data_IF_826509843493
#
_entry.id   IF_826509843493
#
_cell.length_a   1.000
_cell.length_b   1.000
_cell.length_c   1.000
_cell.angle_alpha   90.00
_cell.angle_beta   90.00
_cell.angle_gamma   90.00
#
_symmetry.space_group_name_H-M   'P 1'
#
loop_
_entity.id
_entity.type
_entity.pdbx_description
1 polymer ?
#
# COMPACT_ATOMS: atom_id res chain seq x y z
N UNK A 1 -2.43 -2.76 -14.58
CA UNK A 1 -2.91 -1.41 -14.81
C UNK A 1 -2.33 -0.60 -15.79
N UNK A 2 -1.70 -0.38 -15.90
CA UNK A 2 -1.09 0.67 -16.86
C UNK A 2 -1.13 -0.07 -18.70
N UNK A 3 -0.68 -1.51 -18.21
CA UNK A 3 -0.77 -1.94 -20.14
C UNK A 3 -2.31 -2.03 -20.29
N UNK A 4 -3.04 -1.74 -19.28
CA UNK A 4 -4.88 -1.76 -19.73
C UNK A 4 -4.98 0.21 -20.60
N UNK A 5 -4.26 0.58 -20.61
CA UNK A 5 -4.21 2.27 -20.66
C UNK A 5 -4.63 3.25 -19.70
N UNK A 6 -4.50 2.70 -18.25
CA UNK A 6 -4.97 3.57 -17.14
C UNK A 6 -3.79 4.38 -16.95
N UNK A 7 -4.08 5.25 -16.57
CA UNK A 7 -2.73 6.04 -15.47
C UNK A 7 -2.27 5.29 -14.34
N UNK A 8 -1.29 5.41 -13.83
CA UNK A 8 -1.41 4.69 -12.73
C UNK A 8 -0.21 5.49 -12.08
N UNK A 9 -0.10 5.82 -10.09
CA UNK A 9 0.52 6.68 -9.51
C UNK A 9 0.71 5.72 -8.53
N UNK A 10 2.08 5.52 -8.09
CA UNK A 10 2.16 5.05 -6.98
C UNK A 10 2.82 5.95 -5.82
N UNK A 11 2.11 5.97 -4.40
CA UNK A 11 2.48 6.91 -3.59
C UNK A 11 3.04 5.80 -2.55
N UNK A 12 4.08 5.94 -2.07
CA UNK A 12 5.14 5.46 -1.18
C UNK A 12 4.97 5.83 -0.01
N UNK A 13 4.13 4.78 0.73
CA UNK A 13 3.90 5.76 2.27
C UNK A 13 4.29 4.96 3.23
N UNK A 14 5.72 4.33 2.95
CA UNK A 14 6.70 3.71 3.70
C UNK A 14 7.80 4.70 4.04
N UNK A 15 7.79 5.80 5.09
CA UNK A 15 8.43 6.69 5.25
C UNK A 15 9.37 6.19 6.11
N UNK A 16 10.47 6.22 5.82
CA UNK A 16 11.90 5.90 6.31
C UNK A 16 12.94 4.41 5.28
N UNK A 17 11.50 3.84 5.00
CA UNK A 17 11.93 2.74 4.75
C UNK A 17 11.74 2.53 2.55
N UNK A 18 11.48 3.69 2.13
CA UNK A 18 11.25 3.66 0.79
C UNK A 18 11.80 2.73 -0.32
N UNK A 19 10.70 2.41 -1.36
CA UNK A 19 11.70 1.59 -1.59
C UNK A 19 10.93 1.61 -3.45
N UNK A 20 10.15 2.27 -3.90
CA UNK A 20 9.09 2.20 -4.74
C UNK A 20 10.43 2.67 -6.09
N UNK A 21 11.49 3.98 -5.69
CA UNK A 21 12.55 3.89 -6.13
C UNK A 21 13.60 3.19 -6.48
N UNK A 22 13.86 2.37 -5.52
CA UNK A 22 14.90 1.25 -5.68
C UNK A 22 14.60 0.46 -6.70
N UNK A 23 13.23 -0.04 -6.63
CA UNK A 23 12.42 -1.01 -7.14
C UNK A 23 12.74 -1.00 -8.79
N UNK A 24 11.92 0.80 -9.14
CA UNK A 24 12.30 1.31 -10.50
C UNK A 24 13.81 1.99 -11.33
N UNK A 25 14.57 1.71 -10.41
CA UNK A 25 15.95 2.64 -10.75
C UNK A 25 15.61 3.24 -10.92
N UNK A 26 15.11 4.48 -9.96
CA UNK A 26 15.07 5.75 -10.48
C UNK A 26 15.45 6.87 -9.41
N UNK A 27 16.26 7.66 -9.88
CA UNK A 27 16.48 9.02 -8.53
C UNK A 27 15.41 10.40 -8.40
N UNK A 28 14.38 10.20 -7.41
CA UNK A 28 13.44 11.55 -7.35
C UNK A 28 14.21 12.70 -7.53
N UNK A 29 13.43 13.76 -8.08
CA UNK A 29 13.97 15.24 -7.96
C UNK A 29 13.65 15.30 -6.88
N UNK A 30 12.78 15.41 -6.64
CA UNK A 30 11.85 16.27 -4.86
C UNK A 30 10.95 14.63 -4.45
N UNK A 31 10.95 14.79 -3.18
CA UNK A 31 9.96 13.90 -2.42
C UNK A 31 8.60 13.96 -1.44
N UNK A 32 8.52 13.12 -0.57
CA UNK A 32 7.11 13.69 0.61
C UNK A 32 7.48 15.24 1.18
N UNK A 33 9.16 14.90 1.91
CA UNK A 33 9.68 16.01 2.54
C UNK A 33 9.61 17.35 2.23
N UNK A 34 9.84 17.86 0.43
CA UNK A 34 9.69 18.50 -0.36
C UNK A 34 8.87 19.30 -0.20
N UNK A 35 7.30 17.85 -0.12
CA UNK A 35 5.81 18.51 -0.28
C UNK A 35 5.75 19.47 1.12
N UNK A 36 5.92 18.23 1.98
CA UNK A 36 5.56 18.92 3.36
C UNK A 36 6.67 20.07 4.17
N UNK A 37 7.55 20.22 3.44
CA UNK A 37 8.62 21.47 4.40
C UNK A 37 9.00 22.20 3.70
N UNK A 38 9.22 21.95 2.45
CA UNK A 38 9.49 23.33 1.45
C UNK A 38 8.43 23.66 0.55
N UNK A 39 7.59 23.02 0.75
CA UNK A 39 6.17 24.32 -0.15
C UNK A 39 5.99 23.47 -1.34
N UNK A 40 6.31 22.59 -2.05
CA UNK A 40 6.10 21.52 -3.42
C UNK A 40 4.88 21.21 -3.08
N UNK A 41 4.18 21.69 -4.40
CA UNK A 41 2.74 20.70 -5.00
C UNK A 41 2.86 19.06 -4.94
N UNK A 42 1.88 18.18 -4.74
CA UNK A 42 1.71 17.48 -4.62
C UNK A 42 2.01 16.54 -6.29
N UNK A 43 1.93 17.62 -7.54
CA UNK A 43 2.16 17.11 -8.75
C UNK A 43 3.89 17.78 -9.13
N UNK A 44 4.44 18.47 -8.40
CA UNK A 44 5.81 18.69 -8.88
C UNK A 44 6.45 17.66 -7.74
N UNK A 45 6.11 16.74 -7.21
CA UNK A 45 7.00 15.77 -6.36
C UNK A 45 6.70 14.54 -7.18
N UNK A 46 5.88 14.45 -8.66
CA UNK A 46 6.06 13.03 -9.03
C UNK A 46 6.71 12.85 -9.65
N UNK A 47 7.33 11.75 -10.00
CA UNK A 47 8.90 10.89 -10.74
C UNK A 47 8.06 10.07 -11.56
N UNK A 48 8.38 10.56 -12.56
CA UNK A 48 8.22 9.46 -14.14
C UNK A 48 8.87 7.92 -14.12
N UNK A 49 8.43 6.87 -13.83
CA UNK A 49 8.89 5.85 -13.42
C UNK A 49 8.92 4.14 -14.72
N UNK A 50 9.05 3.81 -14.96
CA UNK A 50 9.12 2.37 -15.90
C UNK A 50 7.62 2.70 -16.47
N UNK A 51 7.46 2.30 -17.72
CA UNK A 51 6.03 2.07 -18.36
C UNK A 51 5.17 3.28 -18.20
N UNK A 52 5.59 4.41 -17.91
CA UNK A 52 4.24 5.49 -17.38
C UNK A 52 4.11 5.50 -16.58
N UNK A 53 4.33 4.91 -15.78
CA UNK A 53 4.02 5.01 -14.02
C UNK A 53 4.66 6.30 -13.20
N UNK A 54 3.80 7.09 -12.99
CA UNK A 54 4.27 8.14 -11.99
C UNK A 54 4.07 7.10 -10.76
N UNK A 55 5.41 7.90 -9.92
CA UNK A 55 5.43 7.44 -8.37
C UNK A 55 6.07 9.03 -7.71
N UNK A 56 5.43 8.71 -6.27
CA UNK A 56 5.88 9.49 -5.06
C UNK A 56 7.05 9.19 -4.12
N UNK A 57 8.20 9.06 -4.19
CA UNK A 57 8.83 8.84 -3.57
C UNK A 57 8.83 9.44 -1.73
N UNK A 58 8.77 8.31 -0.72
CA UNK A 58 8.68 8.36 0.61
C UNK A 58 9.99 9.39 1.20
N UNK A 59 10.69 9.19 0.21
CA UNK A 59 12.26 10.09 1.19
C UNK A 59 12.79 9.09 1.36
N UNK A 60 14.21 9.08 1.36
CA UNK A 60 14.50 7.58 1.80
C UNK A 60 16.05 8.56 2.62
N UNK A 61 15.89 8.08 4.28
CA UNK A 61 16.58 8.51 4.91
C UNK A 61 16.25 9.88 5.15
N UNK A 62 14.91 10.06 5.77
CA UNK A 62 14.61 11.53 6.31
C UNK A 62 14.20 11.05 7.30
N UNK A 63 15.37 11.03 8.48
CA UNK A 63 15.09 10.21 10.17
C UNK A 63 13.70 11.29 10.48
N UNK A 64 13.57 12.17 10.09
CA UNK A 64 12.42 13.01 10.44
C UNK A 64 10.85 12.75 10.45
N UNK A 65 10.55 11.79 9.22
CA UNK A 65 9.58 11.39 8.71
C UNK A 65 8.99 10.16 9.37
N UNK A 66 9.78 9.22 9.84
CA UNK A 66 9.13 8.14 11.02
C UNK A 66 8.44 8.58 12.31
N UNK A 67 8.85 9.92 12.52
CA UNK A 67 7.71 11.02 13.31
C UNK A 67 7.03 12.00 13.05
N UNK A 68 6.21 11.70 11.64
CA UNK A 68 5.18 12.69 11.71
C UNK A 68 4.14 12.88 12.62
N UNK A 69 3.77 13.89 12.58
CA UNK A 69 2.97 14.27 13.57
C UNK A 69 1.22 13.78 12.63
N UNK A 70 0.40 13.39 13.68
CA UNK A 70 -0.93 12.88 12.69
C UNK A 70 -1.81 14.45 11.47
N UNK A 71 -0.51 15.76 12.32
CA UNK A 71 -1.70 16.39 11.21
C UNK A 71 -0.84 16.67 10.39
N UNK A 72 0.34 16.03 10.35
CA UNK A 72 0.91 15.83 8.75
C UNK A 72 0.84 14.89 8.07
N UNK A 73 0.34 13.76 8.33
CA UNK A 73 -0.36 12.67 7.84
C UNK A 73 -1.55 12.85 7.12
N UNK A 74 -2.51 13.87 8.17
CA UNK A 74 -3.45 14.33 7.72
C UNK A 74 -3.75 15.12 6.01
N UNK A 75 -2.40 15.98 6.36
CA UNK A 75 -1.93 17.03 5.07
C UNK A 75 -1.61 15.99 3.92
N UNK A 76 -1.09 14.88 4.48
CA UNK A 76 -0.62 13.95 2.88
C UNK A 76 -1.62 13.63 2.49
N UNK A 77 -2.61 12.84 3.63
CA UNK A 77 -3.86 12.68 3.02
C UNK A 77 -4.62 13.05 1.60
N UNK A 78 -5.14 14.48 2.59
CA UNK A 78 -5.81 15.31 1.63
C UNK A 78 -4.78 15.75 0.24
N UNK A 79 -3.51 15.50 0.19
CA UNK A 79 -2.72 16.24 -0.44
C UNK A 79 -3.27 15.19 -2.00
N UNK A 80 -3.17 13.93 -1.69
CA UNK A 80 -4.10 13.19 -2.40
C UNK A 80 -4.70 13.35 -3.31
N UNK A 81 -6.24 14.24 -2.77
CA UNK A 81 -6.99 14.36 -3.61
C UNK A 81 -6.53 15.05 -4.85
N UNK A 82 -5.40 16.33 -4.93
CA UNK A 82 -5.01 16.95 -5.97
C UNK A 82 -4.73 15.93 -7.04
N UNK A 83 -4.10 14.56 -6.91
CA UNK A 83 -3.85 13.68 -8.02
C UNK A 83 -5.25 13.12 -8.97
N UNK A 84 -6.29 13.31 -8.18
CA UNK A 84 -7.46 12.99 -9.12
C UNK A 84 -7.46 13.03 -10.45
N UNK A 85 -7.14 14.54 -10.86
CA UNK A 85 -6.97 14.52 -12.33
C UNK A 85 -5.59 13.99 -12.63
N UNK A 86 -4.93 13.71 -12.26
CA UNK A 86 -3.29 13.58 -12.48
C UNK A 86 -3.11 11.88 -12.84
N UNK A 87 -4.08 10.59 -12.05
CA UNK A 87 -3.96 9.49 -12.73
C UNK A 87 -5.56 8.91 -12.12
N UNK A 88 -5.92 7.72 -13.04
CA UNK A 88 -7.19 6.83 -13.16
C UNK A 88 -7.02 6.43 -11.72
N UNK A 89 -5.87 5.54 -11.32
CA UNK A 89 -5.50 4.85 -10.04
C UNK A 89 -4.46 5.20 -9.12
N UNK A 90 -4.23 5.36 -7.81
CA UNK A 90 -3.10 5.91 -7.49
C UNK A 90 -2.87 4.75 -6.44
N UNK A 91 -1.87 3.97 -6.40
CA UNK A 91 -1.90 2.74 -5.54
C UNK A 91 -1.08 3.25 -4.32
N UNK A 92 -1.18 3.23 -3.11
CA UNK A 92 -0.76 3.85 -2.21
C UNK A 92 0.04 2.58 -1.07
N UNK A 93 1.45 2.63 -1.10
CA UNK A 93 2.14 1.51 -0.52
C UNK A 93 2.79 1.55 0.67
N UNK A 94 1.97 1.17 1.88
CA UNK A 94 2.05 1.28 3.17
C UNK A 94 3.15 0.35 3.82
N UNK A 95 4.04 1.01 4.89
CA UNK A 95 4.81 0.35 5.64
C UNK A 95 3.91 -1.33 6.01
N UNK A 96 4.46 -2.38 6.58
CA UNK A 96 3.00 -3.35 7.51
C UNK A 96 3.32 -2.25 9.10
N UNK A 97 2.20 -2.78 9.52
CA UNK A 97 1.49 -3.40 11.03
C UNK A 97 0.23 -2.39 11.10
N UNK A 98 0.13 -1.70 12.23
CA UNK A 98 -0.85 -0.96 12.69
C UNK A 98 -0.38 0.12 12.94
N UNK A 99 0.52 1.42 12.71
CA UNK A 99 0.85 2.35 13.41
C UNK A 99 -0.59 3.13 12.48
N UNK A 100 -0.40 4.59 13.29
CA UNK A 100 -1.63 5.52 13.28
C UNK A 100 -1.61 6.12 11.67
N UNK A 101 -0.12 6.16 11.06
CA UNK A 101 0.13 6.59 9.38
C UNK A 101 -0.88 5.03 8.71
N UNK A 102 -0.01 3.94 8.96
CA UNK A 102 -1.20 3.09 8.16
C UNK A 102 -2.01 3.07 8.09
N UNK A 103 -3.06 3.10 9.42
CA UNK A 103 -4.35 3.62 9.47
C UNK A 103 -4.89 4.86 8.74
N UNK A 104 -4.26 6.22 9.27
CA UNK A 104 -5.16 6.95 8.36
C UNK A 104 -4.94 7.11 6.60
N UNK A 105 -4.10 6.39 6.40
CA UNK A 105 -3.89 6.08 4.71
C UNK A 105 -4.80 5.10 4.02
N UNK A 106 -5.08 3.70 5.27
CA UNK A 106 -6.34 2.90 4.78
C UNK A 106 -7.48 3.20 5.08
N UNK A 107 -7.85 4.37 5.88
CA UNK A 107 -9.52 5.05 6.14
C UNK A 107 -9.70 5.72 5.08
N UNK A 108 -8.73 6.40 4.77
CA UNK A 108 -8.78 7.38 3.38
C UNK A 108 -8.90 6.98 1.89
N UNK A 109 -8.58 5.41 1.97
CA UNK A 109 -8.58 4.49 0.87
C UNK A 109 -10.25 3.46 0.67
N UNK A 110 -10.85 4.05 -0.43
CA UNK A 110 -12.09 3.04 -0.70
C UNK A 110 -11.94 1.75 -0.66
N UNK A 111 -10.68 1.29 -1.36
CA UNK A 111 -10.59 0.00 -1.61
C UNK A 111 -9.02 -0.74 -1.02
N UNK A 112 -8.96 -1.16 0.21
CA UNK A 112 -7.43 -1.63 0.80
C UNK A 112 -7.47 -3.31 0.49
N UNK A 113 -5.80 -3.53 0.18
CA UNK A 113 -5.16 -4.50 -0.75
C UNK A 113 -4.87 -5.05 0.60
N UNK A 114 -5.47 -6.40 1.42
CA UNK A 114 -4.59 -7.11 2.08
C UNK A 114 -3.41 -7.59 1.85
N UNK A 115 -2.80 -7.73 1.75
CA UNK A 115 -1.35 -8.85 1.39
C UNK A 115 -0.74 -9.68 2.69
N UNK A 116 -0.99 -11.17 2.13
CA UNK A 116 -0.60 -12.05 3.39
C UNK A 116 -0.16 -13.00 2.64
N UNK A 117 0.55 -13.77 3.35
CA UNK A 117 1.33 -15.30 3.29
C UNK A 117 0.77 -16.05 3.83
N UNK A 118 1.13 -17.78 3.69
CA UNK A 118 0.90 -19.10 4.14
C UNK A 118 1.26 -18.57 5.90
N UNK A 119 2.49 -18.25 5.96
CA UNK A 119 3.25 -18.23 7.33
C UNK A 119 2.40 -17.28 8.40
N UNK A 120 1.89 -18.19 9.63
CA UNK A 120 1.50 -18.01 10.73
C UNK A 120 2.01 -16.26 11.20
N UNK A 121 2.65 -15.53 10.98
CA UNK A 121 3.17 -14.53 11.13
C UNK A 121 2.55 -13.52 10.68
N UNK A 122 2.09 -13.69 9.35
CA UNK A 122 1.61 -12.61 8.54
C UNK A 122 0.05 -12.64 8.50
N UNK A 123 -0.24 -13.66 8.52
CA UNK A 123 -2.00 -14.03 8.75
C UNK A 123 -2.35 -13.82 10.39
N UNK A 124 -1.27 -13.58 11.57
CA UNK A 124 -1.57 -12.48 12.78
C UNK A 124 -1.38 -10.91 12.85
N UNK A 125 -0.95 -10.81 12.02
CA UNK A 125 -0.69 -9.47 11.59
C UNK A 125 -1.86 -9.08 10.49
N UNK A 126 -1.73 -9.51 9.55
CA UNK A 126 -3.56 -9.43 8.58
C UNK A 126 -4.18 -9.47 9.51
N UNK A 127 -4.77 -10.31 10.63
CA UNK A 127 -5.69 -10.36 11.33
C UNK A 127 -6.00 -8.88 12.10
N UNK A 128 -4.16 -8.53 12.77
CA UNK A 128 -4.45 -7.38 13.80
C UNK A 128 -4.66 -5.90 13.25
N UNK A 129 -4.22 -5.79 11.55
CA UNK A 129 -4.58 -4.97 10.93
C UNK A 129 -6.41 -4.86 10.63
N UNK A 130 -7.00 -6.03 10.17
CA UNK A 130 -8.40 -6.07 10.40
C UNK A 130 -9.19 -5.91 11.42
N UNK A 131 -8.55 -6.11 12.60
CA UNK A 131 -8.86 -6.36 14.22
C UNK A 131 -9.34 -4.06 14.33
N UNK A 132 -7.85 -3.77 14.08
CA UNK A 132 -7.91 -2.24 14.57
C UNK A 132 -8.64 -1.47 13.41
N UNK A 133 -8.88 -1.45 12.19
CA UNK A 133 -9.74 -1.33 11.40
C UNK A 133 -11.15 -1.68 11.82
N UNK A 134 -11.80 -2.55 12.23
CA UNK A 134 -13.44 -2.68 12.29
C UNK A 134 -13.62 -2.39 14.09
N UNK A 135 -12.90 -2.01 14.63
CA UNK A 135 -12.57 -1.79 15.92
C UNK A 135 -12.43 0.23 16.34
N UNK A 136 -12.13 0.60 15.02
CA UNK A 136 -12.08 2.16 15.01
C UNK A 136 -13.36 2.61 14.47
N UNK A 137 -14.17 3.36 15.57
CA UNK A 137 -15.03 4.15 15.28
C UNK A 137 -15.48 4.87 14.06
N UNK A 138 -14.63 5.70 13.71
CA UNK A 138 -14.34 6.02 11.76
C UNK A 138 -14.57 5.19 11.09
N UNK A 139 -14.28 3.87 10.73
CA UNK A 139 -13.69 2.84 10.11
C UNK A 139 -15.49 2.77 8.97
N UNK A 140 -15.81 2.87 8.08
CA UNK A 140 -17.29 2.81 7.27
C UNK A 140 -16.88 1.11 6.37
N UNK A 141 -17.66 0.30 7.21
CA UNK A 141 -17.40 -1.18 5.97
C UNK A 141 -18.06 -1.06 5.17
N UNK A 142 -19.67 0.22 4.71
CA UNK A 142 -20.25 0.64 3.69
C UNK A 142 -19.11 0.94 2.26
N UNK A 143 -18.27 2.16 2.83
CA UNK A 143 -17.48 2.94 1.86
C UNK A 143 -16.15 2.05 2.02
N UNK A 144 -15.49 1.12 2.55
CA UNK A 144 -13.83 0.61 1.86
C UNK A 144 -14.49 -0.94 1.88
N UNK A 145 -13.75 -1.18 0.67
CA UNK A 145 -13.96 -2.95 0.36
C UNK A 145 -12.70 -3.64 0.50
N UNK A 146 -12.63 -4.28 1.35
CA UNK A 146 -11.14 -5.04 1.68
C UNK A 146 -11.26 -6.34 1.11
N UNK A 147 -9.71 -6.30 0.08
CA UNK A 147 -9.63 -7.63 -0.47
C UNK A 147 -8.08 -8.16 0.08
N UNK A 148 -8.36 -9.74 0.11
CA UNK A 148 -7.28 -10.35 0.25
C UNK A 148 -6.22 -10.65 -0.89
N UNK A 149 -5.47 -10.48 -1.00
CA UNK A 149 -4.19 -11.24 -1.67
C UNK A 149 -3.27 -12.29 -1.02
N UNK A 150 -3.47 -13.97 -1.54
CA UNK A 150 -2.60 -14.71 -1.01
C UNK A 150 -1.40 -14.73 -1.58
N UNK A 151 -0.27 -14.24 -0.89
CA UNK A 151 0.98 -14.11 -1.83
C UNK A 151 1.68 -15.16 -1.23
N UNK A 152 2.92 -15.39 -2.31
CA UNK A 152 3.99 -16.03 -2.22
C UNK A 152 3.83 -17.73 -1.85
N UNK A 153 2.67 -17.83 -2.80
CA UNK A 153 1.78 -19.23 -2.57
C UNK A 153 2.26 -20.51 -4.29
N UNK A 154 2.23 -21.51 -3.09
CA UNK A 154 2.72 -22.66 -4.07
C UNK A 154 1.60 -23.05 -5.30
N UNK A 155 0.37 -22.75 -5.03
CA UNK A 155 -0.69 -23.44 -5.80
C UNK A 155 -1.82 -22.37 -5.81
N UNK A 156 -2.95 -22.21 -6.32
CA UNK A 156 -4.33 -21.63 -5.90
C UNK A 156 -5.31 -22.16 -4.57
N UNK A 157 -5.26 -23.44 -4.76
CA UNK A 157 -5.80 -23.92 -3.58
C UNK A 157 -5.28 -23.49 -1.64
N UNK A 158 -3.70 -23.48 -1.88
CA UNK A 158 -2.95 -23.21 -0.78
C UNK A 158 -3.60 -21.04 -0.75
N UNK A 159 -3.75 -20.67 -1.90
CA UNK A 159 -3.73 -19.24 -1.72
C UNK A 159 -5.81 -19.30 -1.30
N UNK A 160 -6.51 -19.97 -1.53
CA UNK A 160 -7.57 -20.16 -1.09
C UNK A 160 -7.61 -20.43 0.16
N UNK A 161 -6.95 -21.51 0.72
CA UNK A 161 -6.69 -21.77 2.01
C UNK A 161 -6.60 -20.50 3.01
N UNK A 162 -5.26 -20.00 2.62
CA UNK A 162 -4.78 -18.55 3.44
C UNK A 162 -6.41 -17.67 3.69
N UNK A 163 -7.15 -17.48 2.39
CA UNK A 163 -7.85 -16.46 2.48
C UNK A 163 -9.28 -17.00 3.27
N UNK A 164 -9.63 -18.16 3.44
CA UNK A 164 -10.41 -18.90 4.30
C UNK A 164 -10.26 -18.79 5.30
N UNK A 165 -8.98 -19.19 6.42
CA UNK A 165 -8.42 -19.49 7.52
C UNK A 165 -8.96 -17.78 7.97
N UNK A 166 -8.11 -16.63 7.19
CA UNK A 166 -8.46 -15.29 7.56
C UNK A 166 -9.83 -14.92 7.53
N UNK A 167 -10.55 -15.10 6.47
CA UNK A 167 -11.74 -14.71 6.86
C UNK A 167 -12.60 -15.62 7.86
N UNK A 168 -12.77 -16.80 7.83
CA UNK A 168 -13.16 -17.34 9.13
C UNK A 168 -13.07 -16.76 10.39
N UNK A 169 -11.76 -16.14 10.73
CA UNK A 169 -11.54 -15.69 12.43
C UNK A 169 -11.95 -14.30 12.23
N UNK A 170 -12.20 -13.45 11.00
CA UNK A 170 -12.80 -12.28 11.08
C UNK A 170 -14.68 -12.34 10.98
N UNK A 171 -15.21 -13.24 10.33
CA UNK A 171 -16.43 -13.84 10.67
C UNK A 171 -17.10 -13.60 12.22
N UNK A 172 -15.93 -15.03 12.89
CA UNK A 172 -15.97 -15.28 13.90
C UNK A 172 -15.58 -14.01 14.98
N UNK A 173 -14.73 -13.24 14.99
CA UNK A 173 -14.67 -11.91 15.99
C UNK A 173 -14.68 -10.92 15.82
N UNK A 174 -15.18 -10.69 14.37
CA UNK A 174 -15.14 -8.96 13.88
C UNK A 174 -16.38 -8.50 13.71
N UNK A 175 -17.51 -9.62 14.04
CA UNK A 175 -18.81 -9.82 13.08
C UNK A 175 -18.57 -8.66 11.63
N UNK A 176 -17.56 -9.67 10.61
CA UNK A 176 -17.46 -8.97 9.43
C UNK A 176 -16.95 -9.67 8.25
N UNK A 177 -16.64 -9.66 6.95
CA UNK A 177 -16.39 -10.57 6.23
C UNK A 177 -15.12 -9.19 5.36
N UNK A 178 -14.25 -10.34 4.53
CA UNK A 178 -13.37 -9.65 3.62
C UNK A 178 -13.43 -10.38 2.37
N UNK A 179 -13.16 -10.16 1.33
CA UNK A 179 -13.11 -10.78 -0.31
C UNK A 179 -12.08 -11.13 -0.57
N UNK A 180 -12.22 -11.88 -1.47
CA UNK A 180 -10.82 -13.19 -1.84
C UNK A 180 -10.62 -12.36 -3.13
N UNK A 181 -9.52 -11.17 -3.30
CA UNK A 181 -8.89 -10.73 -4.88
C UNK A 181 -8.69 -12.08 -5.65
N UNK A 182 -7.58 -12.81 -4.98
CA UNK A 182 -6.77 -13.43 -5.90
C UNK A 182 -4.79 -14.13 -4.94
N UNK A 183 -4.50 -14.64 -5.89
CA UNK A 183 -3.03 -15.15 -5.62
C UNK A 183 -1.93 -14.48 -6.13
N UNK A 184 -0.98 -14.79 -5.42
CA UNK A 184 0.33 -14.26 -5.93
C UNK A 184 1.62 -15.61 -5.87
N UNK A 185 1.66 -16.34 -6.78
CA UNK A 185 2.56 -17.34 -6.91
C UNK A 185 4.07 -16.88 -6.57
N UNK A 186 4.44 -17.98 -6.03
CA UNK A 186 5.52 -17.90 -5.04
C UNK A 186 6.85 -17.75 -6.81
N UNK A 187 7.80 -17.19 -7.12
CA UNK A 187 8.10 -16.79 -8.15
C UNK A 187 9.91 -16.47 -8.26
N UNK A 188 10.91 -17.24 -8.57
CA UNK A 188 12.02 -17.03 -8.34
C UNK A 188 12.71 -15.82 -9.23
N UNK A 189 11.86 -15.52 -10.30
CA UNK A 189 11.95 -14.43 -11.79
C UNK A 189 11.53 -13.35 -10.94
N UNK A 190 10.60 -13.10 -10.42
CA UNK A 190 10.21 -11.77 -9.02
C UNK A 190 11.63 -11.40 -8.36
N UNK A 191 12.37 -12.30 -7.56
CA UNK A 191 13.56 -11.96 -6.53
C UNK A 191 14.56 -11.79 -7.52
N UNK A 192 14.79 -12.34 -8.92
CA UNK A 192 15.57 -11.38 -9.73
C UNK A 192 15.28 -10.21 -10.57
N UNK A 193 14.19 -10.01 -10.38
CA UNK A 193 13.79 -8.60 -11.30
C UNK A 193 13.94 -7.54 -10.08
N UNK A 194 13.74 -7.60 -8.48
CA UNK A 194 14.52 -6.94 -7.84
C UNK A 194 15.47 -6.66 -7.81
N UNK A 195 16.46 -7.64 -7.25
CA UNK A 195 17.70 -7.68 -7.86
C UNK A 195 18.28 -6.76 -8.74
N UNK A 196 17.50 -6.71 -10.30
CA UNK A 196 18.12 -6.38 -11.17
C UNK A 196 17.72 -4.63 -11.60
N UNK A 197 16.66 -4.52 -10.38
CA UNK A 197 15.76 -3.04 -10.19
C UNK A 197 14.91 -2.94 -11.85
N UNK A 198 14.27 -4.00 -12.45
CA UNK A 198 13.55 -4.11 -13.63
C UNK A 198 12.29 -4.57 -13.11
N UNK A 199 11.41 -4.08 -13.59
CA UNK A 199 9.45 -4.73 -13.25
C UNK A 199 9.85 -5.89 -13.96
N UNK A 200 8.92 -7.11 -13.52
CA UNK A 200 8.56 -8.06 -14.16
C UNK A 200 7.52 -7.95 -15.14
#
# INVERSE_FOLDING_TARGET
ISKMGKKVLIFDADFGLANVEVMFGAVPRYNLGDFLFQGKSMTEIITEGPMGIGFISGGAGILSMNQLADEQIRYLVRGLAELDRYADVILIDTGAGISNQVMEFVMASPEVLVVTTPEPSSLTDSYSLLKALYHNPLFSREQTDIRIVSNRVISSEEGQQVYEKLNSVVEQFLDGSVNYLGMIPQDHMLERSVRQQKPV
#
